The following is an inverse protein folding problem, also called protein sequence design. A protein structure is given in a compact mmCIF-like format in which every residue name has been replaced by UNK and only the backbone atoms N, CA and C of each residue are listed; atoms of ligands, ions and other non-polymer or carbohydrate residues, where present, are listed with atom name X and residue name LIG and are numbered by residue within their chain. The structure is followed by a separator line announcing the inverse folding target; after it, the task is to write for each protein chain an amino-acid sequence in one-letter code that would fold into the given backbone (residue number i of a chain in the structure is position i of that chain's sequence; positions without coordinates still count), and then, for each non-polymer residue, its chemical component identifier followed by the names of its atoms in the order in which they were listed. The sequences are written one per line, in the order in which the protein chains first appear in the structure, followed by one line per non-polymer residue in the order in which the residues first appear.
data_IF_133730844645
#
_entry.id   IF_133730844645
#
_cell.length_a   1.000
_cell.length_b   1.000
_cell.length_c   1.000
_cell.angle_alpha   90.00
_cell.angle_beta   90.00
_cell.angle_gamma   90.00
#
_symmetry.space_group_name_H-M   'P 1'
#
loop_
_entity.id
_entity.type
_entity.pdbx_description
1 polymer ?
#
# COMPACT_ATOMS: atom_id res chain seq x y z
N UNK A 1 -12.14 80.10 54.00
CA UNK A 1 -11.81 80.06 52.86
C UNK A 1 -10.74 79.00 52.06
N UNK A 2 -10.82 78.43 50.95
CA UNK A 2 -11.88 77.09 50.52
C UNK A 2 -11.01 76.14 49.70
N UNK A 3 -11.30 75.10 49.07
CA UNK A 3 -10.87 74.25 48.06
C UNK A 3 -9.56 74.01 47.91
N UNK A 4 -10.11 72.37 47.60
CA UNK A 4 -10.77 71.13 46.78
C UNK A 4 -9.85 70.07 46.83
N UNK A 5 -10.76 68.85 47.28
CA UNK A 5 -10.63 67.76 46.61
C UNK A 5 -12.17 67.53 45.96
N UNK A 6 -11.57 66.99 45.10
CA UNK A 6 -12.53 66.81 44.12
C UNK A 6 -13.03 65.58 43.69
N UNK A 7 -14.05 65.11 43.82
CA UNK A 7 -15.53 64.13 43.62
C UNK A 7 -14.93 63.37 42.09
N UNK A 8 -14.86 62.40 42.29
CA UNK A 8 -14.39 61.32 40.80
C UNK A 8 -16.07 61.13 40.74
N UNK A 9 -16.85 61.36 39.69
CA UNK A 9 -18.08 60.72 39.23
C UNK A 9 -18.17 59.48 38.70
N UNK A 10 -19.28 58.85 39.05
CA UNK A 10 -19.62 57.46 38.87
C UNK A 10 -19.80 57.32 36.94
N UNK A 11 -18.66 56.15 36.53
CA UNK A 11 -19.38 55.78 35.27
C UNK A 11 -20.42 54.76 35.27
N UNK A 12 -21.52 55.26 34.74
CA UNK A 12 -22.40 54.10 34.68
C UNK A 12 -22.28 52.86 33.28
N UNK A 13 -22.26 51.94 33.65
CA UNK A 13 -21.86 50.48 32.62
C UNK A 13 -22.61 51.01 31.31
N UNK A 14 -22.26 50.90 30.80
CA UNK A 14 -22.68 50.73 28.89
C UNK A 14 -22.43 49.59 28.23
N UNK A 15 -23.32 48.48 28.61
CA UNK A 15 -23.41 47.40 27.89
C UNK A 15 -23.02 47.99 26.08
N UNK A 16 -22.10 47.64 25.38
CA UNK A 16 -21.83 47.72 24.05
C UNK A 16 -21.81 46.24 23.96
N UNK A 17 -22.94 45.22 23.68
CA UNK A 17 -22.66 44.28 22.45
C UNK A 17 -21.95 44.20 21.38
N UNK A 18 -20.49 44.02 21.16
CA UNK A 18 -19.62 43.80 20.10
C UNK A 18 -19.83 42.06 19.59
N UNK A 19 -21.09 42.12 18.36
CA UNK A 19 -21.48 40.48 18.22
C UNK A 19 -19.98 40.45 17.37
N UNK A 20 -19.02 39.59 17.85
CA UNK A 20 -17.95 39.39 16.83
C UNK A 20 -18.70 38.27 15.87
N UNK A 21 -18.60 38.27 14.87
CA UNK A 21 -19.02 37.53 13.32
C UNK A 21 -17.24 36.10 13.49
N UNK A 22 -18.02 35.07 13.86
CA UNK A 22 -17.13 34.24 14.04
C UNK A 22 -17.70 33.75 12.43
N UNK A 23 -16.66 34.03 11.43
CA UNK A 23 -16.47 33.51 9.97
C UNK A 23 -16.29 31.87 10.49
N UNK A 24 -17.25 31.00 10.50
CA UNK A 24 -17.53 29.44 10.36
C UNK A 24 -16.87 29.47 9.03
N UNK A 25 -15.65 28.64 8.70
CA UNK A 25 -15.33 28.04 7.49
C UNK A 25 -16.48 27.22 7.29
N UNK A 26 -16.66 26.96 5.86
CA UNK A 26 -17.72 25.82 5.54
C UNK A 26 -17.08 24.25 5.65
N UNK A 27 -17.73 23.60 6.56
CA UNK A 27 -17.81 22.43 6.84
C UNK A 27 -17.84 21.93 5.62
N UNK A 28 -16.47 21.31 4.47
CA UNK A 28 -16.60 20.64 3.41
C UNK A 28 -17.45 19.16 3.59
N UNK A 29 -18.40 19.16 3.24
CA UNK A 29 -19.58 18.06 4.08
C UNK A 29 -18.85 17.29 2.58
N UNK A 30 -17.88 16.01 2.43
CA UNK A 30 -17.39 15.06 1.53
C UNK A 30 -18.75 14.06 0.76
N UNK A 31 -19.60 15.01 0.24
CA UNK A 31 -20.66 14.16 -0.75
C UNK A 31 -20.06 13.32 -1.38
N UNK A 32 -19.70 11.98 -0.75
CA UNK A 32 -19.36 10.75 -1.41
C UNK A 32 -20.96 10.20 -2.32
N UNK A 33 -21.01 10.35 -3.28
CA UNK A 33 -21.19 9.72 -4.30
C UNK A 33 -20.87 8.54 -4.52
N UNK A 34 -21.89 7.43 -4.75
CA UNK A 34 -21.39 5.84 -4.97
C UNK A 34 -21.70 5.27 -6.32
N UNK A 35 -21.11 6.25 -7.49
CA UNK A 35 -20.81 5.54 -8.47
C UNK A 35 -19.56 5.96 -9.07
N UNK A 36 -18.68 5.23 -9.88
CA UNK A 36 -17.36 5.26 -10.47
C UNK A 36 -16.27 6.06 -9.85
N UNK A 37 -15.34 4.74 -9.09
CA UNK A 37 -14.25 5.30 -9.06
C UNK A 37 -13.40 5.01 -9.97
N UNK A 38 -13.28 5.70 -10.77
CA UNK A 38 -12.22 5.20 -12.49
C UNK A 38 -11.46 4.65 -11.61
N UNK A 39 -11.06 3.49 -11.74
CA UNK A 39 -9.60 2.87 -11.68
C UNK A 39 -8.25 3.43 -12.27
N UNK A 40 -7.66 3.75 -10.98
CA UNK A 40 -6.54 4.85 -11.57
C UNK A 40 -5.85 3.73 -11.80
N UNK A 41 -5.31 4.57 -13.32
CA UNK A 41 -4.05 3.64 -14.08
C UNK A 41 -2.45 3.73 -13.85
N UNK A 42 -1.44 3.15 -13.63
CA UNK A 42 -0.05 3.47 -13.50
C UNK A 42 0.18 4.36 -14.02
N UNK A 43 1.33 5.05 -13.32
CA UNK A 43 1.93 6.66 -13.54
C UNK A 43 3.19 5.85 -14.41
N UNK A 44 4.00 5.43 -13.80
CA UNK A 44 5.25 4.30 -13.92
C UNK A 44 5.15 3.28 -14.62
N UNK A 45 4.08 2.65 -15.16
CA UNK A 45 4.04 1.95 -15.90
C UNK A 45 3.87 -0.04 -14.61
N UNK A 46 4.01 -0.97 -15.68
CA UNK A 46 4.02 -2.27 -14.87
C UNK A 46 5.92 -2.40 -14.21
N UNK A 47 5.97 -2.68 -12.84
CA UNK A 47 7.29 -2.46 -12.39
C UNK A 47 8.34 -4.13 -13.19
N UNK A 48 7.00 -5.24 -13.25
CA UNK A 48 7.42 -6.25 -13.94
C UNK A 48 7.74 -7.02 -15.20
N UNK A 49 7.18 -5.76 -16.16
CA UNK A 49 7.64 -5.96 -17.65
C UNK A 49 8.76 -6.79 -18.03
N UNK A 50 9.85 -6.66 -17.51
CA UNK A 50 11.16 -7.10 -17.75
C UNK A 50 12.26 -7.77 -16.60
N UNK A 51 11.53 -7.88 -15.82
CA UNK A 51 12.35 -8.79 -14.17
C UNK A 51 12.92 -7.63 -13.29
N UNK A 52 12.15 -6.46 -13.54
CA UNK A 52 12.42 -5.33 -13.11
C UNK A 52 13.71 -4.27 -13.19
N UNK A 53 14.25 -5.00 -14.82
CA UNK A 53 15.61 -4.27 -15.65
C UNK A 53 14.84 -2.15 -15.18
N UNK A 54 13.78 -1.81 -15.41
CA UNK A 54 13.82 -0.93 -16.11
C UNK A 54 12.43 -0.34 -15.27
N UNK A 55 12.84 -0.78 -13.89
CA UNK A 55 12.00 0.29 -12.80
C UNK A 55 12.54 1.45 -12.83
N UNK A 56 11.77 2.48 -12.96
CA UNK A 56 11.60 4.10 -12.86
C UNK A 56 11.52 4.39 -11.35
N UNK A 57 12.18 4.04 -10.21
CA UNK A 57 11.81 4.31 -8.90
C UNK A 57 11.83 6.24 -8.69
N UNK A 58 12.53 6.84 -9.05
CA UNK A 58 12.55 8.27 -9.63
C UNK A 58 11.12 8.98 -9.50
N UNK A 59 10.35 7.79 -10.60
CA UNK A 59 8.46 8.36 -11.25
C UNK A 59 8.13 7.50 -10.10
N UNK A 60 8.70 6.40 -9.33
CA UNK A 60 7.34 5.99 -8.68
C UNK A 60 7.21 6.08 -7.10
N UNK A 61 8.26 6.67 -6.64
CA UNK A 61 8.70 8.34 -5.77
C UNK A 61 7.54 9.06 -5.72
N UNK A 62 7.84 9.76 -7.15
CA UNK A 62 6.68 11.09 -7.51
C UNK A 62 5.33 10.63 -8.09
N UNK A 63 4.89 9.29 -7.91
CA UNK A 63 3.45 8.86 -8.24
C UNK A 63 2.35 9.19 -7.20
N UNK A 64 1.45 9.60 -7.68
CA UNK A 64 0.36 10.28 -7.03
C UNK A 64 0.03 8.66 -5.47
N UNK A 65 0.14 7.33 -5.72
CA UNK A 65 0.23 6.76 -5.33
C UNK A 65 1.14 6.70 -4.18
N UNK A 66 1.80 7.29 -4.45
CA UNK A 66 3.76 7.03 -3.27
C UNK A 66 3.52 7.89 -2.36
N UNK A 67 2.59 8.92 -2.71
CA UNK A 67 2.44 10.65 -2.33
C UNK A 67 1.67 10.19 -1.05
N UNK A 68 0.10 9.74 -1.65
CA UNK A 68 -0.88 9.36 -0.63
C UNK A 68 -0.45 8.23 0.41
N UNK A 69 0.41 7.35 0.14
CA UNK A 69 1.11 6.53 1.19
C UNK A 69 1.93 6.89 2.10
N UNK A 70 2.84 7.61 1.51
CA UNK A 70 4.13 8.31 2.43
C UNK A 70 3.25 9.56 3.56
N UNK A 71 2.40 10.42 2.76
CA UNK A 71 1.74 11.52 3.47
C UNK A 71 0.91 10.84 4.51
N UNK A 72 0.17 9.84 4.05
CA UNK A 72 -0.63 9.21 4.92
C UNK A 72 -0.13 9.56 6.79
N UNK A 73 -1.07 10.02 7.32
CA UNK A 73 -0.39 10.53 9.20
C UNK A 73 -0.76 8.44 9.51
N UNK A 74 -0.08 8.56 10.88
CA UNK A 74 -0.22 7.17 11.48
C UNK A 74 -1.55 6.85 11.65
N UNK A 75 -2.39 7.64 11.93
CA UNK A 75 -3.90 7.65 12.13
C UNK A 75 -4.66 7.59 10.81
N UNK A 76 -4.16 7.55 9.33
CA UNK A 76 -4.43 7.29 8.24
C UNK A 76 -3.93 5.94 7.76
N UNK A 77 -2.69 5.43 8.07
CA UNK A 77 -2.08 3.91 8.02
C UNK A 77 -2.90 3.55 9.26
N UNK A 78 -3.23 3.79 10.38
CA UNK A 78 -4.06 2.77 11.14
C UNK A 78 -5.70 2.32 10.70
N UNK A 79 -5.90 3.06 9.62
CA UNK A 79 -7.19 2.74 8.99
C UNK A 79 -7.29 2.28 7.98
N UNK A 80 -5.92 1.34 7.37
CA UNK A 80 -5.90 0.86 6.26
C UNK A 80 -6.08 -0.74 6.64
N UNK A 81 -6.73 -1.39 6.03
CA UNK A 81 -6.79 -2.85 6.65
C UNK A 81 -6.11 -3.94 5.08
N UNK A 82 -5.19 -5.03 5.70
CA UNK A 82 -4.94 -5.84 4.82
C UNK A 82 -5.90 -6.76 4.14
N UNK A 83 -5.89 -6.48 3.02
CA UNK A 83 -6.97 -7.62 2.45
C UNK A 83 -6.16 -8.63 1.68
N UNK A 84 -6.07 -9.59 2.35
CA UNK A 84 -5.32 -10.72 2.39
C UNK A 84 -5.95 -12.14 1.60
N UNK A 85 -5.17 -12.73 0.06
CA UNK A 85 -5.43 -13.67 -0.60
C UNK A 85 -4.46 -14.67 -0.22
N UNK A 86 -5.15 -16.02 0.28
CA UNK A 86 -3.76 -16.97 0.18
C UNK A 86 -3.54 -17.87 -1.38
N UNK A 87 -2.64 -18.32 -1.65
CA UNK A 87 -2.14 -18.65 -3.07
C UNK A 87 -2.38 -17.91 -3.82
N UNK A 88 -1.95 -16.97 -3.71
CA UNK A 88 -1.46 -15.70 -4.82
C UNK A 88 -0.14 -15.03 -4.04
N UNK A 89 0.43 -14.70 -5.41
CA UNK A 89 1.53 -13.72 -5.69
C UNK A 89 1.51 -12.42 -5.94
N UNK A 90 0.88 -11.36 -5.26
CA UNK A 90 1.46 -9.85 -5.43
C UNK A 90 2.53 -9.53 -6.06
N UNK A 91 2.72 -8.48 -7.28
CA UNK A 91 3.55 -7.83 -7.75
C UNK A 91 3.71 -6.74 -6.92
N UNK A 92 5.20 -6.17 -7.00
CA UNK A 92 5.16 -4.54 -6.55
C UNK A 92 6.89 -4.32 -6.22
N UNK A 93 7.71 -3.25 -6.32
CA UNK A 93 8.63 -3.22 -6.20
C UNK A 93 9.25 -3.57 -4.63
N UNK A 94 9.99 -4.88 -4.07
CA UNK A 94 10.33 -4.46 -2.94
C UNK A 94 10.68 -3.25 -1.95
N UNK A 95 10.19 -3.01 -1.01
CA UNK A 95 10.83 -1.66 -0.48
C UNK A 95 11.56 -2.42 1.08
N UNK A 96 11.08 -3.50 1.58
CA UNK A 96 11.75 -4.24 2.12
C UNK A 96 11.83 -5.31 1.95
N UNK A 97 12.99 -6.51 1.71
CA UNK A 97 13.16 -7.58 1.40
C UNK A 97 13.12 -8.85 2.66
N UNK A 98 12.71 -9.31 2.24
CA UNK A 98 11.80 -10.54 3.08
C UNK A 98 12.72 -11.80 3.77
N UNK A 99 13.79 -11.62 2.95
CA UNK A 99 15.46 -12.42 3.43
C UNK A 99 16.17 -11.41 4.58
N UNK A 100 15.50 -12.03 5.95
CA UNK A 100 15.77 -11.80 7.06
C UNK A 100 14.96 -10.63 7.32
N UNK A 101 13.48 -10.44 6.96
CA UNK A 101 12.46 -9.91 7.38
C UNK A 101 11.32 -10.78 7.53
N UNK A 102 10.92 -11.61 8.54
CA UNK A 102 10.69 -12.63 8.93
C UNK A 102 9.27 -12.24 10.04
N UNK A 103 8.13 -12.58 9.54
CA UNK A 103 6.75 -12.78 10.45
C UNK A 103 5.73 -14.13 10.85
N UNK A 104 5.12 -14.27 11.97
CA UNK A 104 4.41 -15.69 11.96
C UNK A 104 3.14 -15.78 11.20
N UNK A 105 2.74 -14.71 10.73
CA UNK A 105 1.31 -14.78 10.05
C UNK A 105 1.38 -13.72 8.57
N UNK A 106 0.27 -13.71 8.10
CA UNK A 106 -0.20 -12.83 6.65
C UNK A 106 0.27 -11.58 7.19
N UNK A 107 -1.14 -12.06 8.39
CA UNK A 107 -1.72 -10.42 9.03
C UNK A 107 -0.34 -9.46 9.38
N UNK A 108 0.44 -10.25 10.28
CA UNK A 108 1.28 -9.82 10.78
C UNK A 108 2.49 -9.15 9.72
N UNK A 109 3.03 -9.46 8.61
CA UNK A 109 3.36 -8.95 7.60
C UNK A 109 2.43 -8.04 7.26
N UNK A 110 1.03 -7.70 7.15
CA UNK A 110 0.57 -6.69 6.51
C UNK A 110 0.69 -5.43 7.61
N UNK A 111 0.67 -6.14 8.44
CA UNK A 111 0.98 -4.76 9.79
C UNK A 111 2.24 -4.38 9.76
N UNK A 112 3.06 -5.34 9.54
CA UNK A 112 4.65 -4.29 9.14
C UNK A 112 4.63 -3.81 7.79
N UNK A 113 3.95 -3.88 7.23
CA UNK A 113 3.49 -3.27 5.63
C UNK A 113 3.55 -2.04 6.32
N UNK A 114 2.32 -1.55 7.30
CA UNK A 114 1.67 -0.56 7.57
C UNK A 114 2.41 0.55 8.16
N UNK A 115 3.30 -0.12 9.13
CA UNK A 115 4.22 0.50 9.80
C UNK A 115 5.97 0.88 9.28
N UNK A 116 6.01 0.21 7.59
CA UNK A 116 7.13 0.42 7.04
C UNK A 116 7.56 2.27 7.07
N UNK A 117 8.08 2.40 7.71
CA UNK A 117 8.24 4.13 7.21
C UNK A 117 9.63 4.37 6.04
N UNK A 118 8.83 5.03 5.03
CA UNK A 118 9.88 5.51 3.92
C UNK A 118 11.02 6.12 4.37
N UNK A 119 12.34 5.81 4.18
CA UNK A 119 13.80 6.47 3.84
C UNK A 119 14.37 7.33 2.77
N UNK A 120 14.28 8.65 3.58
CA UNK A 120 14.30 9.49 1.69
C UNK A 120 16.05 9.46 1.82
N UNK A 121 17.10 8.96 2.27
CA UNK A 121 18.18 8.59 1.48
C UNK A 121 18.75 7.27 1.58
N UNK A 122 17.29 6.41 1.84
CA UNK A 122 17.40 5.09 1.73
C UNK A 122 17.97 4.38 0.63
N UNK A 123 19.04 3.02 0.62
CA UNK A 123 19.13 2.67 -0.94
C UNK A 123 18.03 2.08 -1.75
N UNK A 124 18.11 2.57 -2.74
CA UNK A 124 16.70 1.60 -3.90
C UNK A 124 15.75 2.10 -3.28
N UNK A 125 14.74 1.21 -3.64
CA UNK A 125 13.26 1.05 -2.90
C UNK A 125 12.82 1.84 -1.73
N UNK A 126 13.75 2.04 -0.91
CA UNK A 126 13.51 2.03 0.42
C UNK A 126 13.24 3.78 0.78
N UNK A 127 13.16 4.47 -0.41
CA UNK A 127 12.44 5.99 -0.47
C UNK A 127 10.75 5.59 -0.88
N UNK A 128 10.46 4.78 -1.37
CA UNK A 128 8.77 3.89 -1.55
C UNK A 128 8.56 3.73 0.07
N UNK A 129 6.56 3.46 -0.02
CA UNK A 129 6.00 3.14 1.16
C UNK A 129 5.87 2.00 0.62
N UNK A 130 5.33 0.94 1.92
CA UNK A 130 4.79 -0.30 1.53
C UNK A 130 3.21 0.27 1.34
N UNK A 131 2.60 -0.67 0.30
CA UNK A 131 1.23 -0.64 0.31
C UNK A 131 0.70 -2.37 -0.15
N UNK A 132 1.84 -3.03 -0.32
CA UNK A 132 1.51 -4.35 -0.59
C UNK A 132 2.41 -5.11 0.09
N UNK A 133 2.04 -6.51 0.10
CA UNK A 133 3.25 -7.54 0.81
C UNK A 133 2.88 -8.58 0.31
N UNK A 134 3.69 -9.75 0.19
CA UNK A 134 3.20 -11.07 0.09
C UNK A 134 4.85 -11.52 1.15
N UNK A 135 3.59 -12.69 1.63
CA UNK A 135 4.26 -13.96 2.84
C UNK A 135 4.39 -15.18 2.69
N UNK A 136 5.57 -15.96 3.14
CA UNK A 136 5.48 -17.58 2.93
C UNK A 136 4.96 -18.00 4.31
N UNK A 137 3.96 -18.87 3.58
CA UNK A 137 3.58 -19.64 5.23
C UNK A 137 4.37 -20.52 5.94
N UNK A 138 4.43 -20.59 6.95
CA UNK A 138 5.19 -21.26 8.08
C UNK A 138 5.14 -22.97 7.69
N UNK A 139 4.23 -22.88 7.47
CA UNK A 139 3.44 -24.67 7.54
C UNK A 139 4.18 -25.25 5.60
N UNK A 140 4.61 -24.21 4.93
CA UNK A 140 5.20 -24.40 3.39
C UNK A 140 6.32 -25.35 4.19
N UNK A 141 6.64 -26.57 3.34
CA UNK A 141 8.35 -27.76 3.81
C UNK A 141 9.53 -26.71 3.57
N UNK A 142 10.23 -27.96 3.53
CA UNK A 142 11.79 -27.25 3.74
C UNK A 142 12.18 -26.42 2.14
N UNK A 143 11.27 -26.45 1.31
CA UNK A 143 11.82 -25.91 0.10
C UNK A 143 10.99 -24.61 -0.02
N UNK A 144 10.43 -23.82 0.86
CA UNK A 144 10.17 -22.49 1.13
C UNK A 144 8.99 -22.67 0.04
N UNK A 145 8.86 -20.99 -0.31
CA UNK A 145 7.81 -20.78 -1.18
C UNK A 145 8.36 -20.18 -2.81
N UNK A 146 7.71 -20.87 -3.45
CA UNK A 146 8.55 -20.92 -4.92
C UNK A 146 8.13 -19.57 -5.47
N UNK A 147 9.11 -18.83 -6.17
CA UNK A 147 9.17 -17.59 -7.42
C UNK A 147 9.56 -17.74 -8.24
N UNK A 148 9.12 -17.80 -10.00
CA UNK A 148 10.17 -18.08 -10.98
C UNK A 148 11.11 -16.74 -10.86
N UNK A 149 12.13 -16.63 -9.55
CA UNK A 149 13.23 -15.55 -9.61
C UNK A 149 14.29 -16.17 -9.37
N UNK A 150 15.32 -15.63 -9.39
CA UNK A 150 17.07 -16.05 -8.60
C UNK A 150 17.24 -16.15 -7.39
N UNK A 151 16.05 -15.84 -6.63
CA UNK A 151 16.10 -16.02 -5.08
C UNK A 151 15.65 -17.16 -4.04
N UNK A 152 16.24 -17.62 -2.87
CA UNK A 152 15.62 -18.79 -2.20
C UNK A 152 14.59 -18.01 -1.49
N UNK A 153 13.15 -18.52 -1.27
CA UNK A 153 12.43 -17.82 -0.12
C UNK A 153 12.08 -18.83 0.92
N UNK A 154 12.15 -18.94 2.12
CA UNK A 154 12.07 -18.95 3.22
C UNK A 154 10.74 -19.48 4.11
N UNK A 155 10.30 -20.15 5.07
CA UNK A 155 8.75 -20.64 5.72
C UNK A 155 9.18 -18.92 6.67
N UNK A 156 8.35 -18.63 6.23
CA UNK A 156 7.94 -16.82 6.99
C UNK A 156 8.10 -15.33 6.61
N UNK A 157 9.14 -15.31 5.17
CA UNK A 157 10.07 -14.67 4.78
C UNK A 157 8.54 -13.86 4.29
N UNK A 158 8.62 -12.18 4.84
CA UNK A 158 7.48 -11.15 4.85
C UNK A 158 8.30 -10.02 3.80
N UNK A 159 7.97 -9.84 2.37
CA UNK A 159 8.46 -9.19 1.68
C UNK A 159 7.14 -7.93 1.49
N UNK A 160 7.63 -6.69 1.74
CA UNK A 160 7.44 -5.59 1.65
C UNK A 160 7.48 -4.65 0.80
N UNK A 161 6.49 -4.64 -0.43
CA UNK A 161 6.10 -3.92 -1.49
C UNK A 161 5.39 -2.53 -1.54
N UNK A 162 5.83 -1.69 -3.02
CA UNK A 162 5.30 -0.99 -3.23
C UNK A 162 4.22 -1.16 -4.57
N UNK A 163 3.47 -0.83 -4.76
CA UNK A 163 2.82 -0.89 -6.65
C UNK A 163 1.63 0.18 -6.72
N UNK A 164 1.98 0.79 -7.46
CA UNK A 164 0.78 1.95 -7.69
C UNK A 164 -0.45 0.88 -7.91
N UNK A 165 -1.82 1.65 -7.86
CA UNK A 165 -2.78 1.22 -8.19
C UNK A 165 -3.46 0.42 -6.69
N UNK A 166 -3.05 0.12 -5.82
CA UNK A 166 -3.29 -1.46 -4.78
C UNK A 166 -4.69 -1.66 -5.26
N UNK A 167 -5.45 -1.22 -5.65
CA UNK A 167 -6.65 -1.30 -5.55
C UNK A 167 -6.84 -2.60 -6.88
N UNK A 168 -6.07 -2.33 -7.66
CA UNK A 168 -6.10 -3.02 -8.73
C UNK A 168 -4.70 -3.93 -9.19
N UNK A 169 -4.01 -4.85 -7.85
CA UNK A 169 -2.70 -4.87 -8.02
C UNK A 169 -2.78 -5.83 -9.47
N UNK A 170 -1.43 -6.44 -9.71
CA UNK A 170 -0.90 -7.12 -10.86
C UNK A 170 -0.57 -8.51 -9.64
N UNK A 171 -0.98 -9.17 -10.53
CA UNK A 171 -0.63 -10.42 -10.04
C UNK A 171 -0.37 -11.44 -10.74
N UNK A 172 0.98 -12.15 -10.64
CA UNK A 172 2.27 -13.33 -11.02
C UNK A 172 1.84 -14.47 -10.93
N UNK A 173 1.37 -15.30 -9.90
CA UNK A 173 0.84 -16.62 -9.44
C UNK A 173 -0.51 -16.57 -8.88
N UNK A 174 -1.34 -17.12 -9.00
CA UNK A 174 -2.73 -17.53 -8.63
C UNK A 174 -3.71 -18.48 -8.49
N UNK A 175 -3.96 -19.27 -7.35
CA UNK A 175 -4.57 -20.51 -7.19
C UNK A 175 -3.52 -21.78 -7.70
N UNK A 176 -4.08 -22.22 -8.83
CA UNK A 176 -3.18 -23.58 -9.87
C UNK A 176 -2.29 -22.36 -10.49
N UNK A 177 -1.05 -22.85 -10.40
CA UNK A 177 -0.25 -21.97 -11.55
C UNK A 177 -0.35 -22.51 -12.64
N UNK A 178 -1.26 -23.55 -12.78
CA UNK A 178 -1.39 -24.12 -14.71
C UNK A 178 -2.87 -23.74 -14.92
N UNK A 179 -3.69 -22.89 -13.81
CA UNK A 179 -5.08 -22.15 -14.26
C UNK A 179 -5.00 -21.45 -15.42
N UNK A 180 -6.12 -21.42 -16.18
CA UNK A 180 -6.29 -20.76 -17.43
C UNK A 180 -6.10 -19.45 -17.01
N UNK A 181 -5.51 -18.38 -17.95
CA UNK A 181 -4.62 -17.53 -17.82
C UNK A 181 -3.43 -17.73 -17.82
N UNK A 182 -2.40 -18.48 -17.08
CA UNK A 182 -1.28 -18.41 -16.81
C UNK A 182 -0.32 -19.22 -18.05
N UNK A 183 -1.04 -19.29 -19.28
CA UNK A 183 -0.10 -19.76 -19.99
C UNK A 183 0.07 -18.71 -20.70
N UNK A 184 1.50 -18.79 -21.49
CA UNK A 184 2.13 -18.06 -22.20
C UNK A 184 1.77 -17.64 -23.68
N UNK A 185 2.38 -16.98 -23.87
CA UNK A 185 2.36 -16.45 -25.59
C UNK A 185 2.26 -17.61 -26.85
N UNK A 186 2.95 -18.84 -26.30
CA UNK A 186 3.69 -19.88 -27.19
C UNK A 186 2.90 -20.65 -26.39
N UNK A 187 1.88 -20.94 -25.99
CA UNK A 187 0.91 -21.72 -25.50
C UNK A 187 1.68 -22.62 -24.51
N UNK A 188 3.05 -22.68 -23.65
CA UNK A 188 3.39 -23.26 -22.56
C UNK A 188 2.95 -22.87 -20.89
N UNK A 189 2.15 -24.11 -20.45
CA UNK A 189 2.11 -23.98 -19.39
C UNK A 189 2.82 -23.27 -18.04
N UNK A 190 2.42 -23.29 -16.64
CA UNK A 190 3.48 -22.50 -15.70
C UNK A 190 4.44 -23.37 -15.37
N UNK A 191 3.98 -25.13 -15.40
CA UNK A 191 4.83 -26.20 -15.07
C UNK A 191 5.70 -26.19 -16.41
N UNK A 192 5.48 -25.91 -17.70
CA UNK A 192 6.49 -26.26 -18.72
C UNK A 192 7.73 -25.31 -18.88
N UNK A 193 7.48 -24.10 -18.71
CA UNK A 193 7.94 -23.02 -18.41
C UNK A 193 8.85 -23.20 -17.00
N UNK A 194 8.94 -23.75 -15.28
CA UNK A 194 8.68 -23.80 -14.32
C UNK A 194 8.92 -25.47 -14.03
N UNK A 195 9.75 -26.61 -14.33
CA UNK A 195 9.36 -27.68 -14.20
C UNK A 195 9.61 -27.96 -12.22
N UNK A 196 9.73 -26.92 -11.39
CA UNK A 196 9.87 -26.94 -10.06
C UNK A 196 9.17 -26.07 -9.60
N UNK A 197 7.92 -25.54 -9.94
CA UNK A 197 6.83 -25.08 -9.67
C UNK A 197 6.03 -26.14 -8.46
N UNK A 198 5.44 -25.73 -7.80
CA UNK A 198 4.14 -26.51 -7.09
C UNK A 198 3.14 -25.90 -7.90
N UNK A 199 1.96 -27.30 -8.16
CA UNK A 199 0.94 -26.94 -8.27
C UNK A 199 -0.02 -25.81 -8.04
N UNK A 200 0.19 -25.46 -6.57
CA UNK A 200 -0.49 -24.71 -5.99
C UNK A 200 0.26 -23.58 -5.59
N UNK A 201 0.48 -22.29 -5.47
CA UNK A 201 0.97 -21.29 -5.14
C UNK A 201 1.24 -20.88 -3.82
N UNK A 202 2.56 -20.89 -3.00
CA UNK A 202 2.46 -20.86 -2.20
C UNK A 202 2.21 -19.80 -1.19
N UNK A 203 2.81 -18.82 -1.99
CA UNK A 203 1.99 -17.12 -1.06
C UNK A 203 1.07 -16.72 -0.72
N UNK A 204 0.82 -16.10 0.17
CA UNK A 204 0.11 -15.42 0.92
C UNK A 204 0.57 -13.72 0.73
N UNK A 205 -0.93 -13.38 -0.12
CA UNK A 205 -0.59 -11.96 -0.37
C UNK A 205 -1.68 -11.07 0.05
N UNK A 206 -1.08 -9.81 0.06
CA UNK A 206 -2.28 -8.93 0.41
C UNK A 206 -1.89 -7.16 0.18
N UNK A 207 -2.97 -6.55 -0.48
CA UNK A 207 -2.75 -5.28 -0.03
C UNK A 207 -3.30 -4.39 1.01
N UNK A 208 -2.81 -2.89 1.02
CA UNK A 208 -2.95 -1.93 2.09
C UNK A 208 -3.99 -1.09 1.59
N UNK A 209 -5.48 -1.31 1.58
CA UNK A 209 -6.45 -0.44 1.37
C UNK A 209 -7.53 0.16 2.25
N UNK A 210 -7.92 1.16 2.32
CA UNK A 210 -9.03 1.71 3.17
C UNK A 210 -10.24 0.62 3.26
N UNK A 211 -11.36 0.19 4.42
CA UNK A 211 -12.18 -0.87 4.98
C UNK A 211 -13.46 -0.86 3.53
N UNK A 212 -13.74 0.90 3.01
CA UNK A 212 -14.69 0.80 1.95
C UNK A 212 -14.38 0.60 0.89
N UNK A 213 -13.03 0.10 0.24
CA UNK A 213 -12.37 -0.23 -0.79
C UNK A 213 -12.41 -1.72 -1.02
N UNK A 214 -12.87 -2.50 -2.25
CA UNK A 214 -12.78 -3.99 -2.64
C UNK A 214 -11.65 -3.91 -3.38
N UNK A 215 -10.37 -4.81 -3.05
CA UNK A 215 -9.70 -5.50 -3.60
C UNK A 215 -9.95 -5.79 -4.85
N UNK A 216 -8.79 -5.70 -6.09
CA UNK A 216 -9.29 -5.79 -7.22
C UNK A 216 -7.66 -6.52 -7.58
N UNK A 217 -7.78 -7.23 -9.27
CA UNK A 217 -6.37 -7.65 -9.46
C UNK A 217 -6.35 -7.94 -10.97
N UNK A 218 -5.46 -7.51 -11.53
CA UNK A 218 -5.05 -8.29 -12.89
C UNK A 218 -3.76 -9.15 -13.00
N UNK A 219 -3.99 -9.39 -14.23
CA UNK A 219 -2.50 -10.72 -14.32
C UNK A 219 -1.61 -9.47 -14.86
N UNK A 220 -0.04 -9.46 -14.22
CA UNK A 220 1.03 -8.95 -14.29
C UNK A 220 1.64 -9.90 -15.48
N UNK A 221 2.90 -8.95 -15.92
CA UNK A 221 3.04 -9.30 -17.27
C UNK A 221 4.20 -10.96 -16.53
N UNK A 222 4.60 -10.67 -15.62
CA UNK A 222 5.20 -12.10 -15.09
C UNK A 222 4.29 -13.24 -14.75
N UNK A 223 2.89 -13.53 -14.83
CA UNK A 223 1.69 -14.32 -15.03
C UNK A 223 2.19 -15.60 -15.82
N UNK A 224 2.63 -14.73 -17.13
CA UNK A 224 2.90 -15.35 -18.54
C UNK A 224 4.35 -15.45 -18.92
N UNK A 225 5.33 -15.09 -17.73
CA UNK A 225 7.05 -15.24 -18.24
C UNK A 225 7.80 -16.94 -18.86
#
# INVERSE_FOLDING_TARGET
MPRADALAPEVEETRAETAAATALAPEVEETTTPANVRRRERECGSPAVDGYAHVNLTCLAMSATAREFAHASASGREKLRAHIEEHASYDGVAVRWGIHHTTETAEECGERCKEHVVKPDGIGAEVLPCNVFVWCPKDVGEGGCFEPDAHQHFAGDCWLKFSETPENVEVNQRGANDAPGFVNKDGKTFAERHANAPKLVHWSSGVLLPESMTASSTLGPRATW
#
